data_IF_860159157518
#
_entry.id   IF_860159157518
#
_cell.length_a   1.000
_cell.length_b   1.000
_cell.length_c   1.000
_cell.angle_alpha   90.00
_cell.angle_beta   90.00
_cell.angle_gamma   90.00
#
_symmetry.space_group_name_H-M   'P 1'
#
loop_
_entity.id
_entity.type
_entity.pdbx_description
1 polymer ?
#
# COMPACT_ATOMS: atom_id res chain seq x y z
N UNK A 1 9.25 -4.89 17.40
CA UNK A 1 8.27 -3.90 16.09
C UNK A 1 7.39 -5.04 15.23
N UNK A 2 6.46 -5.42 15.77
CA UNK A 2 5.18 -6.28 14.68
C UNK A 2 5.01 -5.96 13.61
N UNK A 3 5.19 -6.47 12.15
CA UNK A 3 4.38 -6.39 11.36
C UNK A 3 3.30 -7.03 10.98
N UNK A 4 2.74 -6.29 9.97
CA UNK A 4 1.03 -6.97 9.78
C UNK A 4 1.29 -7.51 9.06
N UNK A 5 0.84 -8.57 8.57
CA UNK A 5 0.44 -9.70 7.62
C UNK A 5 -0.22 -9.21 6.92
N UNK A 6 -0.51 -10.08 5.55
CA UNK A 6 -1.30 -9.82 4.70
C UNK A 6 -3.20 -9.79 5.32
N UNK A 7 -3.17 -11.22 6.09
CA UNK A 7 -4.14 -11.72 6.31
C UNK A 7 -5.15 -10.15 7.69
N UNK A 8 -3.80 -9.82 8.37
CA UNK A 8 -4.16 -8.74 9.41
C UNK A 8 -4.35 -7.29 8.73
N UNK A 9 -4.00 -7.22 7.78
CA UNK A 9 -4.75 -6.02 6.41
C UNK A 9 -6.09 -6.28 6.15
N UNK A 10 -6.12 -7.44 5.67
CA UNK A 10 -7.41 -7.68 5.16
C UNK A 10 -8.41 -7.67 6.63
N UNK A 11 -8.08 -7.79 7.48
CA UNK A 11 -9.10 -8.05 8.82
C UNK A 11 -9.36 -6.28 9.18
N UNK A 12 -8.63 -5.54 8.89
CA UNK A 12 -8.73 -3.80 9.31
C UNK A 12 -9.43 -3.42 8.72
N UNK A 13 -10.15 -2.51 9.81
CA UNK A 13 -12.04 -2.20 9.78
C UNK A 13 -11.37 -0.67 8.97
N UNK A 14 -10.85 -0.86 7.88
CA UNK A 14 -10.62 0.29 6.64
C UNK A 14 -10.79 0.25 4.96
N UNK A 15 -11.13 0.80 4.45
CA UNK A 15 -11.20 1.31 3.08
C UNK A 15 -9.90 1.19 2.69
N UNK A 16 -8.87 1.98 3.17
CA UNK A 16 -7.61 2.42 2.68
C UNK A 16 -6.63 2.19 3.54
N UNK A 17 -5.21 1.88 3.28
CA UNK A 17 -3.98 1.82 3.79
C UNK A 17 -2.83 2.79 4.28
N UNK A 18 -2.00 2.97 5.16
CA UNK A 18 -1.13 4.17 4.86
C UNK A 18 0.22 3.16 3.86
N UNK A 19 1.10 4.17 3.81
CA UNK A 19 2.39 3.36 3.47
C UNK A 19 3.01 2.75 4.37
N UNK A 20 2.99 3.58 5.89
CA UNK A 20 3.87 2.26 6.48
C UNK A 20 3.64 1.38 6.70
N UNK A 21 1.95 1.17 6.61
CA UNK A 21 0.79 -0.30 6.83
C UNK A 21 1.64 -1.39 5.93
N UNK A 22 2.18 -1.10 4.81
CA UNK A 22 1.98 -1.72 3.44
C UNK A 22 3.98 -1.83 3.04
N UNK A 23 4.42 -1.30 3.84
CA UNK A 23 6.12 -0.91 3.49
C UNK A 23 6.48 -2.45 4.04
N UNK A 24 6.00 -3.11 5.41
CA UNK A 24 6.78 -4.18 5.68
C UNK A 24 6.32 -5.27 4.86
N UNK A 25 5.26 -5.53 3.91
CA UNK A 25 4.77 -6.09 3.27
C UNK A 25 5.18 -6.37 1.91
N UNK A 26 6.07 -4.96 1.22
CA UNK A 26 6.41 -4.66 0.24
C UNK A 26 8.35 -4.68 0.31
N UNK A 27 9.06 -5.08 1.58
CA UNK A 27 10.17 -5.52 1.87
C UNK A 27 10.79 -4.26 1.27
N UNK A 28 9.96 -2.68 1.73
CA UNK A 28 10.33 -1.30 1.47
C UNK A 28 10.01 -0.51 1.98
N UNK A 29 10.66 0.81 2.06
CA UNK A 29 10.88 2.06 3.25
C UNK A 29 9.27 2.49 2.58
N UNK A 30 8.92 3.05 3.94
CA UNK A 30 7.14 3.72 3.62
C UNK A 30 8.04 5.28 2.70
N UNK A 31 9.22 6.24 2.87
CA UNK A 31 9.23 7.15 2.41
C UNK A 31 9.55 6.61 0.66
N UNK A 32 10.03 5.43 0.24
CA UNK A 32 10.11 5.32 -0.51
C UNK A 32 8.79 4.89 -1.77
N UNK A 33 7.55 4.40 -1.00
CA UNK A 33 6.50 4.27 -1.40
C UNK A 33 5.85 5.42 -1.59
N UNK A 34 6.20 6.26 -0.52
CA UNK A 34 5.71 7.69 -0.59
C UNK A 34 5.80 8.43 -2.04
N UNK A 35 7.48 8.57 -2.01
CA UNK A 35 7.68 9.25 -2.94
C UNK A 35 7.68 8.74 -4.53
N UNK A 36 7.31 7.51 -4.74
CA UNK A 36 6.73 6.63 -5.95
C UNK A 36 5.68 7.16 -5.87
N UNK A 37 4.50 6.80 -5.11
CA UNK A 37 3.22 7.53 -5.46
C UNK A 37 2.68 8.80 -5.58
N UNK A 38 3.64 9.89 -5.35
CA UNK A 38 3.88 11.06 -5.78
C UNK A 38 3.91 11.42 -7.08
N UNK A 39 5.46 10.52 -7.86
CA UNK A 39 6.17 10.70 -8.52
C UNK A 39 5.89 10.09 -9.66
N UNK A 40 5.92 8.63 -9.45
CA UNK A 40 5.36 7.46 -10.40
C UNK A 40 4.54 6.47 -10.03
N UNK A 41 3.74 7.11 -9.98
CA UNK A 41 2.93 5.74 -8.97
C UNK A 41 2.52 4.84 -9.76
N UNK A 42 2.37 4.64 -11.07
CA UNK A 42 2.44 3.41 -12.20
C UNK A 42 3.75 2.82 -12.33
N UNK A 43 5.08 3.05 -11.04
CA UNK A 43 5.93 2.15 -10.93
C UNK A 43 5.37 1.00 -9.74
N UNK A 44 4.37 1.25 -8.70
CA UNK A 44 3.90 0.32 -7.46
C UNK A 44 3.54 -0.65 -7.54
N UNK A 45 2.70 -0.81 -9.09
CA UNK A 45 1.80 -1.82 -9.66
C UNK A 45 -0.24 -1.73 -9.27
N UNK A 46 0.12 -0.99 -8.26
CA UNK A 46 -1.06 -0.96 -7.51
C UNK A 46 -1.76 0.58 -7.29
N UNK A 47 -3.22 0.74 -7.04
CA UNK A 47 -3.48 1.87 -7.55
C UNK A 47 -3.27 2.84 -6.23
N UNK A 48 -3.42 3.82 -5.83
CA UNK A 48 -3.01 4.75 -4.54
C UNK A 48 -3.47 6.24 -5.06
N UNK A 49 -3.96 6.50 -3.77
CA UNK A 49 -5.11 7.86 -4.18
C UNK A 49 -4.27 8.60 -3.71
N UNK A 50 -3.85 10.18 -4.42
CA UNK A 50 -2.60 11.06 -3.98
C UNK A 50 -3.59 12.44 -3.46
N UNK A 51 -4.22 12.73 -1.96
CA UNK A 51 -4.53 14.14 -1.66
C UNK A 51 -3.99 14.63 -1.22
N UNK A 52 -2.70 15.77 -2.06
CA UNK A 52 -2.02 17.08 -1.24
C UNK A 52 -0.99 15.88 -0.94
N UNK A 53 -0.31 15.89 0.18
CA UNK A 53 0.81 15.44 0.45
C UNK A 53 0.20 13.86 0.99
N UNK A 54 -0.25 13.50 0.97
CA UNK A 54 -1.23 12.13 1.74
C UNK A 54 -1.00 11.22 0.77
N UNK A 55 -0.57 9.80 0.89
CA UNK A 55 -0.93 8.79 -0.07
C UNK A 55 -1.90 7.80 0.74
N UNK A 56 -2.81 7.37 -0.07
CA UNK A 56 -3.72 6.30 0.82
C UNK A 56 -3.52 5.32 -0.52
N UNK A 57 -3.57 4.12 0.03
CA UNK A 57 -3.44 2.77 -0.79
C UNK A 57 -5.03 2.20 -0.29
N UNK A 58 -5.95 1.86 -1.72
CA UNK A 58 -6.89 1.18 -1.70
C UNK A 58 -6.83 -0.16 -0.83
N UNK A 59 -7.10 -0.69 0.08
CA UNK A 59 -7.09 -1.97 0.37
C UNK A 59 -7.23 -3.34 -0.11
N UNK A 60 -8.61 -3.05 -1.29
CA UNK A 60 -8.94 -4.13 -2.14
C UNK A 60 -8.05 -4.60 -2.74
N UNK A 61 -7.45 -3.36 -3.82
CA UNK A 61 -6.73 -3.56 -4.83
C UNK A 61 -5.23 -4.16 -4.09
N UNK A 62 -4.72 -3.54 -3.40
CA UNK A 62 -3.72 -3.74 -2.55
C UNK A 62 -3.25 -5.33 -2.39
N UNK A 63 -4.39 -5.95 -1.80
CA UNK A 63 -4.25 -7.53 -1.50
C UNK A 63 -4.51 -8.22 -2.56
N UNK A 64 -5.40 -7.33 -3.52
CA UNK A 64 -4.88 -8.49 -4.77
C UNK A 64 -4.40 -8.69 -5.86
N UNK A 65 -3.34 -7.37 -5.27
CA UNK A 65 -1.72 -7.08 -6.01
C UNK A 65 -1.07 -8.14 -5.19
N UNK A 66 -0.93 -8.04 -3.84
CA UNK A 66 -0.60 -9.59 -3.22
C UNK A 66 -0.52 -10.94 -3.45
N UNK A 67 -1.96 -10.81 -3.64
CA UNK A 67 -2.55 -12.50 -3.77
C UNK A 67 -1.85 -12.81 -5.42
N UNK A 68 -2.21 -11.67 -6.19
CA UNK A 68 -2.17 -12.24 -7.52
C UNK A 68 -0.87 -12.06 -8.28
N UNK A 69 -0.24 -10.90 -8.01
CA UNK A 69 0.60 -10.44 -8.40
C UNK A 69 0.47 -9.08 -9.50
N UNK A 70 -0.86 -8.65 -9.21
CA UNK A 70 -1.97 -7.72 -10.52
C UNK A 70 -2.77 -7.12 -10.02
N UNK A 71 -3.28 -6.13 -10.59
CA UNK A 71 -4.41 -5.53 -9.94
C UNK A 71 -5.92 -6.02 -10.52
#
# INVERSE_FOLDING_TARGET
MERLTLEQIEALDTEVLTCAQVAPLLAANPATIHGQAMERKELLGFPVIVMGRRVKIPKQPFVRFMREGRV
#
